data_IF_038291924038
#
_entry.id   IF_038291924038
#
_cell.length_a   1.000
_cell.length_b   1.000
_cell.length_c   1.000
_cell.angle_alpha   90.00
_cell.angle_beta   90.00
_cell.angle_gamma   90.00
#
_symmetry.space_group_name_H-M   'P 1'
#
loop_
_entity.id
_entity.type
_entity.pdbx_description
1 polymer ?
#
# COMPACT_ATOMS: atom_id res chain seq x y z
N UNK A 1 13.31 -23.03 -5.62
CA UNK A 1 12.36 -22.40 -5.85
C UNK A 1 11.51 -22.04 -4.84
N UNK A 2 11.76 -20.52 -4.17
CA UNK A 2 10.77 -20.08 -3.08
C UNK A 2 9.74 -19.22 -4.05
N UNK A 3 8.64 -19.89 -4.01
CA UNK A 3 7.54 -18.73 -4.68
C UNK A 3 6.58 -17.31 -3.50
N UNK A 4 7.88 -16.63 -3.82
CA UNK A 4 7.09 -14.62 -3.21
C UNK A 4 5.78 -15.08 -4.19
N UNK A 5 4.71 -15.65 -4.05
CA UNK A 5 3.39 -15.55 -4.32
C UNK A 5 3.36 -14.17 -3.30
N UNK A 6 2.57 -13.03 -3.82
CA UNK A 6 1.63 -12.24 -3.46
C UNK A 6 0.47 -12.76 -2.34
N UNK A 7 0.60 -12.40 -1.15
CA UNK A 7 -0.47 -13.16 -0.47
C UNK A 7 -1.41 -12.57 -1.06
N UNK A 8 -2.70 -13.30 -1.93
CA UNK A 8 -3.83 -12.80 -2.24
C UNK A 8 -4.98 -12.37 -1.17
N UNK A 9 -5.09 -11.22 -0.88
CA UNK A 9 -6.23 -11.22 -0.61
C UNK A 9 -6.80 -11.32 0.99
N UNK A 10 -6.09 -9.94 1.87
CA UNK A 10 -6.69 -10.15 3.35
C UNK A 10 -8.38 -9.70 2.62
N UNK A 11 -9.76 -10.29 2.84
CA UNK A 11 -10.19 -10.38 2.28
C UNK A 11 -11.20 -8.90 1.79
N UNK A 12 -11.38 -9.21 0.42
CA UNK A 12 -11.82 -7.71 -0.03
C UNK A 12 -12.69 -7.71 1.05
N UNK A 13 -12.66 -6.24 1.92
CA UNK A 13 -13.72 -6.20 2.91
C UNK A 13 -14.98 -5.03 2.58
N UNK A 14 -15.91 -6.29 2.75
CA UNK A 14 -17.04 -6.07 2.37
C UNK A 14 -17.19 -4.06 2.57
N UNK A 15 -17.44 -3.30 1.55
CA UNK A 15 -18.04 -2.09 2.10
C UNK A 15 -19.20 -2.21 2.71
N UNK A 16 -19.37 -2.29 4.20
CA UNK A 16 -20.46 -1.91 4.75
C UNK A 16 -21.11 -0.57 4.36
N UNK A 17 -22.24 -0.62 4.17
CA UNK A 17 -22.94 0.18 3.54
C UNK A 17 -23.03 1.75 4.52
N UNK A 18 -22.68 1.29 5.78
CA UNK A 18 -22.40 2.30 6.73
C UNK A 18 -21.75 3.28 6.08
N UNK A 19 -22.42 4.41 5.88
CA UNK A 19 -21.48 5.52 5.92
C UNK A 19 -21.85 6.61 7.08
N UNK A 20 -22.32 6.49 8.02
CA UNK A 20 -22.30 7.35 9.04
C UNK A 20 -21.23 8.07 9.16
N UNK A 21 -21.06 9.52 9.68
CA UNK A 21 -19.98 10.38 10.08
C UNK A 21 -18.58 9.43 10.58
N UNK A 22 -19.07 8.99 11.62
CA UNK A 22 -18.27 7.97 12.23
C UNK A 22 -17.43 6.94 11.81
N UNK A 23 -18.12 5.91 11.31
CA UNK A 23 -18.08 5.39 10.36
C UNK A 23 -16.76 5.11 9.00
N UNK A 24 -16.88 6.43 8.48
CA UNK A 24 -16.15 6.99 7.29
C UNK A 24 -15.03 8.14 7.74
N UNK A 25 -15.09 8.45 9.12
CA UNK A 25 -14.10 8.92 9.82
C UNK A 25 -12.90 7.63 10.25
N UNK A 26 -13.05 6.79 10.23
CA UNK A 26 -12.65 5.30 11.17
C UNK A 26 -12.09 4.70 9.80
N UNK A 27 -12.96 4.32 8.81
CA UNK A 27 -12.60 3.72 6.96
C UNK A 27 -11.40 4.68 6.82
N UNK A 28 -11.30 6.11 6.94
CA UNK A 28 -10.19 6.88 6.33
C UNK A 28 -9.28 7.03 7.03
N UNK A 29 -9.16 6.60 8.40
CA UNK A 29 -8.07 6.40 9.68
C UNK A 29 -7.53 5.11 9.11
N UNK A 30 -8.17 4.36 9.12
CA UNK A 30 -8.05 2.50 8.85
C UNK A 30 -6.70 2.51 7.94
N UNK A 31 -7.22 3.43 6.47
CA UNK A 31 -6.70 3.17 5.30
C UNK A 31 -5.68 3.90 4.85
N UNK A 32 -5.61 5.23 5.51
CA UNK A 32 -4.21 6.25 5.78
C UNK A 32 -2.86 5.69 6.53
N UNK A 33 -3.77 4.86 7.66
CA UNK A 33 -2.66 3.58 8.12
C UNK A 33 -2.41 2.68 7.75
N UNK A 34 -3.13 1.88 7.14
CA UNK A 34 -2.68 0.79 6.22
C UNK A 34 -1.77 1.23 5.03
N UNK A 35 -2.00 2.14 4.71
CA UNK A 35 -1.12 2.83 3.77
C UNK A 35 0.03 3.39 4.06
N UNK A 36 0.18 3.91 5.05
CA UNK A 36 1.69 4.75 5.60
C UNK A 36 2.35 3.21 6.12
N UNK A 37 1.73 1.85 6.22
CA UNK A 37 2.54 0.47 7.00
C UNK A 37 3.37 0.24 5.49
N UNK A 38 2.10 -0.13 4.39
CA UNK A 38 2.72 -0.59 2.85
C UNK A 38 3.79 -0.15 2.29
N UNK A 39 3.50 1.89 2.91
CA UNK A 39 4.80 2.30 2.50
C UNK A 39 6.00 1.86 3.14
N UNK A 40 6.45 1.99 4.37
CA UNK A 40 7.23 1.46 4.57
C UNK A 40 7.72 -0.12 4.29
N UNK A 41 6.41 -0.82 4.21
CA UNK A 41 7.20 -2.18 3.95
C UNK A 41 7.68 -2.44 2.16
N UNK A 42 7.22 -1.68 1.58
CA UNK A 42 7.84 -1.25 0.35
C UNK A 42 9.21 -0.55 0.45
N UNK A 43 9.29 0.44 0.78
CA UNK A 43 10.70 1.00 0.99
C UNK A 43 12.06 -0.19 1.55
N UNK A 44 11.42 -1.49 2.73
CA UNK A 44 12.12 -1.91 2.98
C UNK A 44 12.26 -3.32 1.61
N UNK A 45 11.55 -3.70 0.61
CA UNK A 45 11.31 -4.45 0.03
C UNK A 45 12.26 -3.95 -0.82
N UNK A 46 12.26 -2.69 -1.35
CA UNK A 46 12.82 -1.79 -2.44
C UNK A 46 14.52 -1.82 -2.47
N UNK A 47 14.75 -1.05 -1.15
CA UNK A 47 16.32 -1.34 -0.55
C UNK A 47 16.89 -3.20 -0.59
N UNK A 48 16.10 -4.02 -0.09
CA UNK A 48 16.09 -5.82 -0.34
C UNK A 48 16.50 -5.88 -1.82
N UNK A 49 15.54 -5.22 -2.34
CA UNK A 49 16.18 -5.94 -4.46
C UNK A 49 16.97 -5.45 -4.81
N UNK A 50 17.15 -3.90 -4.32
CA UNK A 50 18.48 -3.43 -4.69
C UNK A 50 19.59 -3.73 -4.36
N UNK A 51 19.51 -4.03 -2.96
CA UNK A 51 21.44 -5.33 -2.60
C UNK A 51 21.46 -6.78 -3.37
N UNK A 52 20.30 -7.16 -3.19
CA UNK A 52 20.33 -8.31 -3.96
C UNK A 52 20.76 -8.78 -5.14
N UNK A 53 20.26 -7.29 -6.35
CA UNK A 53 20.49 -7.14 -7.64
C UNK A 53 22.08 -7.11 -7.58
N UNK A 54 22.71 -5.82 -6.76
CA UNK A 54 24.20 -6.02 -6.41
C UNK A 54 25.30 -7.49 -6.14
N UNK A 55 24.08 -7.86 -5.55
CA UNK A 55 25.07 -8.86 -4.83
C UNK A 55 25.23 -10.00 -6.18
N UNK A 56 24.23 -10.39 -6.88
CA UNK A 56 24.00 -11.10 -7.61
C UNK A 56 25.09 -10.87 -8.89
N UNK A 57 25.16 -9.39 -9.33
CA UNK A 57 26.16 -8.75 -10.43
C UNK A 57 27.42 -9.18 -9.71
N UNK A 58 28.12 -8.59 -8.56
CA UNK A 58 29.37 -9.20 -8.24
C UNK A 58 29.72 -10.86 -8.14
N UNK A 59 28.53 -11.37 -7.52
CA UNK A 59 28.82 -12.88 -7.38
C UNK A 59 28.75 -13.43 -9.13
N UNK A 60 28.41 -12.70 -10.27
CA UNK A 60 28.69 -13.23 -11.82
C UNK A 60 29.95 -12.87 -12.03
N UNK A 61 30.71 -12.16 -11.65
CA UNK A 61 31.77 -11.22 -11.92
C UNK A 61 33.07 -12.10 -10.64
N UNK A 62 32.72 -12.72 -9.65
CA UNK A 62 33.20 -13.88 -9.30
C UNK A 62 33.01 -15.88 -9.59
N UNK A 63 32.42 -15.56 -10.42
CA UNK A 63 32.06 -17.05 -11.10
C UNK A 63 32.57 -16.81 -12.46
N UNK A 64 32.45 -16.12 -12.79
CA UNK A 64 33.42 -15.20 -14.48
C UNK A 64 35.00 -15.78 -13.99
N UNK A 65 35.60 -14.87 -12.82
CA UNK A 65 36.65 -14.89 -12.52
C UNK A 65 37.50 -16.16 -12.10
N UNK A 66 36.87 -17.67 -11.19
CA UNK A 66 36.88 -18.94 -11.23
C UNK A 66 36.37 -19.75 -12.26
N UNK A 67 36.79 -19.48 -13.56
CA UNK A 67 36.26 -20.04 -14.88
C UNK A 67 35.22 -21.07 -14.49
N UNK A 68 34.05 -20.70 -14.28
CA UNK A 68 33.29 -21.60 -14.29
C UNK A 68 32.17 -21.40 -15.36
N UNK A 69 31.61 -22.61 -15.75
CA UNK A 69 30.32 -22.19 -16.79
C UNK A 69 29.89 -21.42 -17.04
N UNK A 70 29.76 -20.86 -18.38
CA UNK A 70 29.11 -19.46 -18.75
C UNK A 70 27.56 -19.73 -18.39
N UNK A 71 27.32 -20.81 -18.42
CA UNK A 71 25.82 -20.73 -17.85
C UNK A 71 25.51 -20.04 -16.57
N UNK A 72 26.35 -20.41 -15.21
CA UNK A 72 26.08 -19.87 -14.15
C UNK A 72 26.02 -18.15 -14.30
N UNK A 73 27.36 -17.66 -15.17
CA UNK A 73 27.01 -16.34 -15.18
C UNK A 73 25.54 -15.54 -15.82
N UNK A 74 25.53 -16.24 -16.90
CA UNK A 74 24.26 -16.06 -17.60
C UNK A 74 23.03 -15.67 -16.38
N UNK A 75 22.70 -16.66 -15.68
CA UNK A 75 21.57 -17.06 -14.67
C UNK A 75 21.67 -16.31 -14.16
N UNK A 76 22.90 -15.93 -13.43
CA UNK A 76 23.47 -14.86 -12.30
C UNK A 76 23.08 -13.32 -12.99
N UNK A 77 23.51 -12.75 -13.90
CA UNK A 77 23.06 -11.60 -14.99
C UNK A 77 21.36 -11.52 -14.67
N UNK A 78 20.80 -12.93 -14.98
CA UNK A 78 19.17 -12.83 -15.13
C UNK A 78 18.46 -12.32 -13.66
N UNK A 79 19.25 -12.96 -12.69
CA UNK A 79 18.69 -12.59 -11.48
C UNK A 79 18.81 -11.03 -11.09
N UNK A 80 20.03 -10.38 -11.40
CA UNK A 80 20.22 -9.11 -11.12
C UNK A 80 19.37 -7.93 -11.80
N UNK A 81 19.03 -8.26 -13.32
CA UNK A 81 17.95 -7.86 -13.72
C UNK A 81 16.63 -8.03 -13.79
N UNK A 82 16.19 -9.24 -13.53
CA UNK A 82 14.41 -9.41 -12.78
C UNK A 82 14.41 -8.50 -11.54
N UNK A 83 15.45 -8.57 -10.58
CA UNK A 83 15.82 -7.84 -9.17
C UNK A 83 15.33 -6.34 -9.74
N UNK A 84 16.42 -5.52 -10.05
CA UNK A 84 16.60 -4.50 -11.18
C UNK A 84 15.43 -3.73 -11.30
N UNK A 85 14.51 -5.16 -12.40
CA UNK A 85 13.35 -4.22 -12.79
C UNK A 85 12.22 -4.16 -11.79
N UNK A 86 12.15 -5.24 -11.32
CA UNK A 86 11.29 -5.27 -10.19
C UNK A 86 10.97 -3.95 -9.29
N UNK A 87 12.47 -3.54 -8.57
CA UNK A 87 12.71 -2.90 -7.76
C UNK A 87 12.06 -1.31 -8.77
N UNK A 88 11.81 -1.44 -9.72
CA UNK A 88 11.33 0.15 -10.09
C UNK A 88 9.79 -0.21 -9.87
N UNK A 89 9.20 -1.35 -10.03
CA UNK A 89 7.46 -1.38 -9.96
C UNK A 89 7.56 -1.07 -8.22
N UNK A 90 8.03 -1.68 -7.50
CA UNK A 90 7.80 -1.91 -6.09
C UNK A 90 7.87 0.02 -5.51
N UNK A 91 8.95 0.60 -6.65
CA UNK A 91 9.15 2.12 -6.28
C UNK A 91 7.84 2.74 -6.41
N UNK A 92 7.15 2.38 -7.69
CA UNK A 92 5.94 2.85 -8.44
C UNK A 92 4.96 3.15 -7.45
N UNK A 93 4.86 1.63 -6.80
CA UNK A 93 3.55 1.01 -5.82
C UNK A 93 3.90 2.17 -4.73
N UNK A 94 5.24 1.82 -4.13
CA UNK A 94 5.40 3.07 -2.63
C UNK A 94 4.89 4.03 -2.79
N UNK A 95 5.26 4.88 -3.81
CA UNK A 95 4.90 6.51 -4.28
C UNK A 95 3.83 6.63 -4.18
N UNK A 96 2.65 5.50 -4.73
CA UNK A 96 1.70 5.10 -4.65
C UNK A 96 0.80 5.42 -3.39
N UNK A 97 1.22 4.12 -2.55
CA UNK A 97 0.72 4.27 -0.94
C UNK A 97 0.80 5.63 -0.85
N UNK A 98 2.08 6.33 -0.35
CA UNK A 98 2.54 7.71 -0.10
C UNK A 98 1.18 8.57 -0.48
N UNK A 99 0.94 8.54 -1.82
CA UNK A 99 -0.44 9.57 -2.52
C UNK A 99 -1.59 9.24 -1.59
N UNK A 100 -1.67 7.65 -1.63
CA UNK A 100 -2.96 7.38 -1.02
C UNK A 100 -3.06 7.47 0.53
N UNK A 101 -2.29 7.50 0.85
CA UNK A 101 -2.32 7.45 2.77
C UNK A 101 -2.27 9.57 2.56
N UNK A 102 -1.57 10.35 1.99
CA UNK A 102 -2.22 11.88 1.98
C UNK A 102 -3.22 12.42 2.00
N UNK A 103 -4.17 11.30 0.98
CA UNK A 103 -5.54 11.60 0.30
C UNK A 103 -6.14 11.14 0.92
N UNK A 104 -6.02 10.41 1.85
CA UNK A 104 -7.12 9.57 3.16
C UNK A 104 -7.05 10.57 4.75
N UNK A 105 -5.96 11.23 4.59
CA UNK A 105 -5.66 12.03 5.53
C UNK A 105 -6.74 13.23 5.29
N UNK A 106 -6.22 13.77 3.76
CA UNK A 106 -6.71 14.83 3.29
C UNK A 106 -8.29 14.99 3.72
N UNK A 107 -8.82 13.77 2.72
CA UNK A 107 -9.89 13.67 2.77
C UNK A 107 -11.00 13.53 4.37
N UNK A 108 -10.00 12.85 5.26
CA UNK A 108 -11.02 12.58 6.91
C UNK A 108 -10.90 14.18 7.47
N UNK A 109 -9.73 15.18 7.00
CA UNK A 109 -9.85 16.27 7.91
C UNK A 109 -10.99 16.99 7.12
N UNK A 110 -11.01 16.90 6.03
CA UNK A 110 -12.23 17.33 5.11
C UNK A 110 -13.53 17.27 5.40
N UNK A 111 -13.52 15.73 5.76
CA UNK A 111 -14.93 15.22 6.12
C UNK A 111 -15.48 15.40 7.38
N UNK A 112 -14.01 15.90 8.13
CA UNK A 112 -14.42 16.52 9.38
C UNK A 112 -15.01 17.96 9.69
N UNK A 113 -14.26 18.55 8.92
CA UNK A 113 -14.80 20.19 8.88
C UNK A 113 -16.09 20.27 8.33
N UNK A 114 -16.58 19.28 7.43
CA UNK A 114 -17.75 19.35 6.53
C UNK A 114 -18.89 18.87 7.99
N UNK A 115 -18.75 18.26 8.66
CA UNK A 115 -19.92 16.90 9.20
C UNK A 115 -19.59 17.00 10.64
N UNK A 116 -18.51 17.00 10.85
CA UNK A 116 -18.24 16.63 12.36
C UNK A 116 -19.55 17.55 13.17
N UNK A 117 -19.88 18.97 13.23
CA UNK A 117 -20.84 19.78 13.57
C UNK A 117 -22.38 19.10 13.57
N UNK A 118 -22.34 18.54 12.24
CA UNK A 118 -23.66 17.78 11.97
C UNK A 118 -23.78 16.50 12.35
N UNK A 119 -22.60 15.86 12.88
CA UNK A 119 -22.70 14.74 13.56
C UNK A 119 -22.80 14.69 15.55
N UNK A 120 -22.30 15.92 15.45
CA UNK A 120 -22.82 16.57 17.60
C UNK A 120 -24.02 16.46 17.53
N UNK A 121 -24.49 17.36 16.48
CA UNK A 121 -26.20 17.70 17.04
C UNK A 121 -26.83 15.88 16.58
N UNK A 122 -26.70 15.58 15.90
CA UNK A 122 -27.30 14.32 15.54
C UNK A 122 -27.26 13.37 16.92
N UNK A 123 -25.74 13.34 17.24
CA UNK A 123 -25.63 12.10 18.29
C UNK A 123 -26.13 12.79 19.72
N UNK A 124 -26.23 13.78 20.13
CA UNK A 124 -27.02 14.97 21.38
C UNK A 124 -28.15 14.40 20.96
N UNK A 125 -29.05 14.55 20.20
CA UNK A 125 -30.70 14.73 20.45
C UNK A 125 -31.08 12.87 20.48
N UNK A 126 -32.76 13.02 22.10
CA UNK A 126 -33.54 12.16 21.88
C UNK A 126 -34.25 11.65 21.13
N UNK A 127 -34.74 12.77 20.59
CA UNK A 127 -35.58 12.62 19.18
C UNK A 127 -34.54 12.32 17.51
N UNK A 128 -35.66 11.60 16.67
CA UNK A 128 -35.45 10.86 15.80
C UNK A 128 -35.26 11.74 14.59
N UNK A 129 -33.97 12.12 13.65
CA UNK A 129 -33.71 12.74 12.94
C UNK A 129 -33.98 12.39 11.82
N UNK A 130 -34.11 12.71 10.26
CA UNK A 130 -34.15 11.89 8.96
C UNK A 130 -33.55 12.06 8.75
N UNK A 131 -33.00 9.95 7.91
CA UNK A 131 -32.00 9.92 7.53
C UNK A 131 -31.08 10.76 6.61
N UNK A 132 -29.52 10.24 6.24
CA UNK A 132 -29.53 10.70 4.92
C UNK A 132 -30.57 10.32 3.69
N UNK A 133 -30.65 10.76 2.88
CA UNK A 133 -32.17 10.57 1.54
C UNK A 133 -33.29 10.87 1.93
N UNK A 134 -33.92 10.98 3.00
CA UNK A 134 -35.03 11.37 3.88
C UNK A 134 -35.97 12.81 2.34
N UNK A 135 -34.89 13.47 1.87
CA UNK A 135 -35.48 14.42 1.15
C UNK A 135 -35.35 14.08 -0.20
N UNK A 136 -34.71 13.17 -1.14
CA UNK A 136 -34.18 12.49 -2.68
C UNK A 136 -35.79 12.57 -2.86
N UNK A 137 -36.76 12.70 -2.72
CA UNK A 137 -37.97 12.74 -3.53
C UNK A 137 -37.90 14.08 -4.55
#
# INVERSE_FOLDING_TARGET
MSDLAPTTGGAAVHTDGDNRYKAVQNKLKTLGKAMDMAHNELEALLRGMRMNAQRAEGLAVEIANAELDRKFIEMTNQVAVALGGAAVEVQKLNETAQEVSGLAHDARRTHARLYEGLDTVRSGRKERTPKPGFFAH
#
